data_IF_614685422274
#
_entry.id   IF_614685422274
#
_cell.length_a   1.000
_cell.length_b   1.000
_cell.length_c   1.000
_cell.angle_alpha   90.00
_cell.angle_beta   90.00
_cell.angle_gamma   90.00
#
_symmetry.space_group_name_H-M   'P 1'
#
loop_
_entity.id
_entity.type
_entity.pdbx_description
1 polymer ?
#
# COMPACT_ATOMS: atom_id res chain seq x y z
N UNK A 1 -64.70 13.67 -8.26
CA UNK A 1 -64.52 12.88 -7.04
C UNK A 1 -62.96 12.28 -7.01
N UNK A 2 -62.44 13.25 -6.36
CA UNK A 2 -60.81 13.33 -6.08
C UNK A 2 -60.92 14.14 -4.49
N UNK A 3 -59.96 12.83 -3.77
CA UNK A 3 -60.26 12.93 -2.39
C UNK A 3 -58.78 13.25 -2.27
N UNK A 4 -58.40 14.52 -1.55
CA UNK A 4 -56.77 15.12 -1.33
C UNK A 4 -56.76 13.78 0.11
N UNK A 5 -55.73 13.56 -0.16
CA UNK A 5 -54.97 12.48 0.83
C UNK A 5 -53.91 13.72 1.96
N UNK A 6 -54.54 13.98 2.93
CA UNK A 6 -53.57 14.68 3.64
C UNK A 6 -52.63 13.84 4.84
N UNK A 7 -51.02 13.92 4.24
CA UNK A 7 -50.11 13.17 5.09
C UNK A 7 -49.77 14.03 6.15
N UNK A 8 -50.14 13.72 7.12
CA UNK A 8 -49.84 14.29 8.67
C UNK A 8 -48.40 14.55 8.91
N UNK A 9 -47.90 16.02 8.86
CA UNK A 9 -46.68 16.14 9.49
C UNK A 9 -45.76 15.17 10.27
N UNK A 10 -46.40 14.58 11.23
CA UNK A 10 -45.77 13.60 12.35
C UNK A 10 -44.66 12.44 11.67
N UNK A 11 -44.84 12.11 10.48
CA UNK A 11 -43.98 11.17 9.62
C UNK A 11 -42.64 12.09 9.53
N UNK A 12 -42.39 13.51 9.60
CA UNK A 12 -41.18 13.91 9.31
C UNK A 12 -39.77 13.73 10.76
N UNK A 13 -40.45 13.42 11.62
CA UNK A 13 -39.79 13.08 12.92
C UNK A 13 -38.89 12.13 13.62
N UNK A 14 -38.43 11.39 12.83
CA UNK A 14 -37.53 10.35 13.27
C UNK A 14 -36.53 10.70 12.96
N UNK A 15 -35.16 10.58 14.07
CA UNK A 15 -33.96 10.63 13.73
C UNK A 15 -33.59 9.90 13.28
N UNK A 16 -33.04 9.53 12.09
CA UNK A 16 -32.41 9.08 11.38
C UNK A 16 -30.89 9.19 11.91
N UNK A 17 -30.57 7.72 12.27
CA UNK A 17 -29.13 7.28 12.71
C UNK A 17 -27.81 7.92 11.81
N UNK A 18 -27.35 8.96 11.64
CA UNK A 18 -26.73 9.63 10.67
C UNK A 18 -24.91 10.14 11.08
N UNK A 19 -24.55 9.71 12.21
CA UNK A 19 -23.18 10.31 12.97
C UNK A 19 -22.14 9.26 13.33
N UNK A 20 -22.63 7.93 13.31
CA UNK A 20 -21.55 6.39 13.62
C UNK A 20 -20.27 6.47 12.55
N UNK A 21 -21.01 6.49 11.07
CA UNK A 21 -20.32 6.23 10.07
C UNK A 21 -19.08 7.18 8.90
N UNK A 22 -19.38 8.26 9.66
CA UNK A 22 -18.53 10.06 9.19
C UNK A 22 -17.18 9.81 9.85
N UNK A 23 -17.38 9.40 11.35
CA UNK A 23 -16.46 9.66 12.20
C UNK A 23 -15.66 8.76 11.69
N UNK A 24 -15.62 7.60 11.95
CA UNK A 24 -14.79 6.56 11.97
C UNK A 24 -13.66 6.40 10.96
N UNK A 25 -14.73 6.49 9.67
CA UNK A 25 -14.08 6.93 8.29
C UNK A 25 -12.48 8.25 8.17
N UNK A 26 -13.28 8.94 8.96
CA UNK A 26 -11.97 10.48 8.99
C UNK A 26 -10.85 9.41 9.88
N UNK A 27 -11.10 8.79 10.67
CA UNK A 27 -10.14 8.68 11.86
C UNK A 27 -8.79 7.77 11.34
N UNK A 28 -9.94 6.75 10.28
CA UNK A 28 -8.42 5.82 9.10
C UNK A 28 -7.96 6.54 8.79
N UNK A 29 -8.29 7.58 8.25
CA UNK A 29 -7.44 8.16 7.19
C UNK A 29 -6.54 9.12 7.97
N UNK A 30 -6.69 9.91 8.68
CA UNK A 30 -5.98 10.71 9.50
C UNK A 30 -4.65 9.30 10.13
N UNK A 31 -5.04 8.60 10.64
CA UNK A 31 -4.25 7.06 11.14
C UNK A 31 -3.45 6.72 10.07
N UNK A 32 -3.90 6.94 8.77
CA UNK A 32 -3.04 6.39 7.75
C UNK A 32 -2.02 7.59 7.06
N UNK A 33 -2.15 8.49 7.22
CA UNK A 33 -1.15 9.66 6.75
C UNK A 33 -0.12 9.95 8.14
N UNK A 34 -0.44 9.88 9.18
CA UNK A 34 0.46 10.18 10.42
C UNK A 34 1.17 8.64 9.87
N UNK A 35 0.93 7.67 9.75
CA UNK A 35 2.19 6.93 9.46
C UNK A 35 2.76 6.80 8.02
N UNK A 36 2.43 7.18 7.17
CA UNK A 36 2.97 7.93 5.84
C UNK A 36 3.93 8.72 6.44
N UNK A 37 3.66 9.88 6.81
CA UNK A 37 4.43 10.73 7.37
C UNK A 37 5.97 10.27 8.18
N UNK A 38 5.89 9.37 9.41
CA UNK A 38 6.48 8.77 10.15
C UNK A 38 7.49 7.78 9.23
N UNK A 39 6.77 7.39 8.08
CA UNK A 39 7.40 5.68 7.17
C UNK A 39 8.37 7.31 6.29
N UNK A 40 7.88 8.13 5.87
CA UNK A 40 8.97 9.09 5.02
C UNK A 40 9.95 10.22 5.77
N UNK A 41 9.66 10.25 6.92
CA UNK A 41 10.78 10.67 7.89
C UNK A 41 11.91 10.73 7.46
N UNK A 42 12.80 11.88 7.31
CA UNK A 42 13.96 11.78 6.61
C UNK A 42 14.52 12.49 5.21
N UNK A 43 12.88 11.91 4.11
CA UNK A 43 13.19 12.20 3.09
C UNK A 43 12.85 13.75 2.64
N UNK A 44 14.21 14.50 3.06
CA UNK A 44 13.45 16.16 3.18
C UNK A 44 13.59 16.72 1.07
N UNK A 45 14.06 16.08 0.50
CA UNK A 45 13.95 16.73 -0.57
C UNK A 45 13.29 16.67 -1.44
N UNK A 46 12.97 14.94 -1.46
CA UNK A 46 11.92 14.02 -2.57
C UNK A 46 10.65 13.44 -1.91
N UNK A 47 9.67 14.26 -2.18
CA UNK A 47 8.39 13.62 -2.14
C UNK A 47 7.78 12.15 -2.60
N UNK A 48 8.95 12.07 -3.38
CA UNK A 48 8.95 10.20 -3.99
C UNK A 48 8.21 9.53 -3.49
N UNK A 49 8.91 9.33 -2.15
CA UNK A 49 8.42 8.26 -1.15
C UNK A 49 6.80 8.46 -0.68
N UNK A 50 6.49 9.61 -0.29
CA UNK A 50 5.57 10.06 0.37
C UNK A 50 4.21 9.58 -1.09
N UNK A 51 4.69 9.89 -2.33
CA UNK A 51 4.07 9.93 -3.61
C UNK A 51 3.47 8.43 -3.74
N UNK A 52 4.60 7.86 -3.84
CA UNK A 52 4.25 5.99 -3.71
C UNK A 52 3.21 5.70 -2.71
N UNK A 53 3.13 5.99 -1.57
CA UNK A 53 2.60 5.43 -0.33
C UNK A 53 0.85 6.08 -0.67
N UNK A 54 1.25 7.37 -1.13
CA UNK A 54 -0.34 8.04 -1.31
C UNK A 54 -1.01 7.24 -3.05
N UNK A 55 -0.03 6.87 -3.94
CA UNK A 55 -0.71 6.44 -5.36
C UNK A 55 -1.76 5.39 -5.30
N UNK A 56 -3.30 5.41 -5.61
CA UNK A 56 -4.31 4.66 -4.95
C UNK A 56 -4.11 3.26 -6.76
N UNK A 57 -2.95 4.10 -7.71
CA UNK A 57 -3.22 3.25 -8.86
C UNK A 57 -2.12 2.30 -8.42
N UNK A 58 -1.14 1.76 -7.68
CA UNK A 58 -0.41 1.25 -7.13
C UNK A 58 -0.87 0.19 -5.63
N UNK A 59 -1.64 1.33 -4.79
CA UNK A 59 -1.77 1.04 -3.60
C UNK A 59 -2.96 1.16 -3.09
N UNK A 60 -3.76 -0.37 -2.41
CA UNK A 60 -4.84 0.33 -1.64
C UNK A 60 -4.56 0.97 -0.14
N UNK A 61 -5.40 1.21 0.57
CA UNK A 61 -5.53 2.31 1.69
C UNK A 61 -4.79 1.50 3.00
N UNK A 62 -5.37 -0.32 3.09
CA UNK A 62 -4.72 -1.17 3.55
C UNK A 62 -3.47 -1.75 3.10
N UNK A 63 -2.98 -1.51 2.24
CA UNK A 63 -1.49 -1.68 1.80
C UNK A 63 -0.68 -0.86 1.94
N UNK A 64 -1.01 0.38 2.09
CA UNK A 64 -0.59 1.66 2.22
C UNK A 64 -0.16 1.96 3.93
N UNK A 65 -0.86 1.61 4.52
CA UNK A 65 -1.05 1.08 6.10
C UNK A 65 0.09 0.03 6.24
N UNK A 66 -0.05 -1.05 6.28
CA UNK A 66 1.31 -2.23 6.17
C UNK A 66 2.60 -1.91 5.87
N UNK A 67 2.37 -1.12 4.47
CA UNK A 67 3.81 -0.48 3.75
C UNK A 67 4.82 0.33 4.21
N UNK A 68 3.46 1.14 5.36
CA UNK A 68 3.73 2.28 5.97
C UNK A 68 4.60 1.59 7.61
N UNK A 69 3.81 0.92 8.15
CA UNK A 69 4.15 -0.44 9.27
C UNK A 69 5.30 -0.57 8.60
N UNK A 70 5.81 -1.20 7.72
CA UNK A 70 6.60 -2.15 7.56
C UNK A 70 8.20 -0.97 7.22
N UNK A 71 8.04 -0.17 6.70
CA UNK A 71 9.25 1.39 6.48
C UNK A 71 9.59 1.75 7.70
N UNK A 72 8.53 1.74 8.87
CA UNK A 72 8.54 2.33 10.24
C UNK A 72 9.74 1.15 11.15
N UNK A 73 9.08 -0.16 10.92
CA UNK A 73 9.76 -1.18 11.16
C UNK A 73 11.32 -1.34 10.87
N UNK A 74 11.61 -1.21 9.61
CA UNK A 74 12.41 -1.39 9.24
C UNK A 74 13.79 -0.11 9.18
N UNK A 75 13.02 1.43 8.97
CA UNK A 75 13.91 1.80 10.37
C UNK A 75 14.44 2.09 11.63
N UNK A 76 13.69 1.00 12.18
CA UNK A 76 13.82 1.07 13.98
C UNK A 76 15.28 -0.20 14.25
N UNK A 77 14.71 -0.69 13.48
CA UNK A 77 15.01 -2.51 13.77
C UNK A 77 16.88 -2.34 12.65
N UNK A 78 17.06 -1.96 11.69
CA UNK A 78 17.92 -2.13 10.76
C UNK A 78 18.70 -0.84 10.55
N UNK A 79 17.94 0.62 10.23
CA UNK A 79 17.92 2.01 10.08
C UNK A 79 19.10 2.21 8.39
N UNK A 80 18.17 1.51 7.30
CA UNK A 80 19.18 1.64 6.04
C UNK A 80 19.45 3.40 5.92
N UNK A 81 20.51 2.97 4.87
CA UNK A 81 21.03 4.43 3.93
C UNK A 81 19.16 4.64 3.44
N UNK A 82 19.01 5.91 3.26
CA UNK A 82 17.89 6.67 2.28
C UNK A 82 17.65 5.81 1.02
N UNK A 83 18.88 5.70 0.10
CA UNK A 83 18.31 5.35 -1.13
C UNK A 83 17.74 3.68 -1.27
N UNK A 84 18.52 3.30 -0.06
CA UNK A 84 18.11 1.34 -0.03
C UNK A 84 16.90 1.61 0.61
N UNK A 85 16.32 2.45 1.84
CA UNK A 85 14.55 2.40 1.87
C UNK A 85 14.27 2.90 0.40
N UNK A 86 14.42 3.70 -0.62
CA UNK A 86 13.91 4.56 -1.68
C UNK A 86 13.80 3.33 -2.70
N UNK A 87 14.86 2.40 -2.99
CA UNK A 87 14.88 1.35 -3.90
C UNK A 87 13.99 0.31 -3.06
N UNK A 88 14.15 -0.06 -2.12
CA UNK A 88 12.67 -1.12 -1.48
C UNK A 88 11.31 -0.53 -1.36
N UNK A 89 11.30 0.84 -1.37
CA UNK A 89 10.01 1.14 -1.43
C UNK A 89 9.11 0.97 -3.05
N UNK A 90 10.16 1.50 -3.82
CA UNK A 90 9.39 0.97 -5.61
C UNK A 90 9.52 -0.17 -5.77
N UNK A 91 10.18 -1.50 -5.19
CA UNK A 91 10.14 -2.40 -5.66
C UNK A 91 8.28 -3.23 -4.54
N UNK A 92 8.62 -2.43 -3.79
CA UNK A 92 7.37 -3.46 -2.77
C UNK A 92 5.45 -2.69 -3.47
N UNK A 93 6.14 -1.31 -4.01
CA UNK A 93 4.76 -0.65 -4.75
C UNK A 93 4.63 -1.00 -6.40
N UNK A 94 6.06 -1.52 -6.49
CA UNK A 94 5.66 -1.93 -8.18
C UNK A 94 4.86 -3.72 -8.43
N UNK A 95 5.28 -4.33 -6.70
CA UNK A 95 4.88 -5.79 -6.95
C UNK A 95 3.15 -5.69 -6.78
N UNK A 96 2.63 -4.44 -5.46
CA UNK A 96 1.43 -4.71 -4.97
C UNK A 96 0.55 -4.39 -6.96
N UNK A 97 1.15 -3.19 -7.33
CA UNK A 97 0.39 -2.55 -8.69
C UNK A 97 0.62 -3.92 -9.84
N UNK A 98 1.75 -4.89 -9.94
CA UNK A 98 2.11 -6.27 -10.38
C UNK A 98 0.70 -7.28 -10.59
N UNK A 99 0.50 -7.33 -9.14
CA UNK A 99 -0.32 -8.57 -8.90
C UNK A 99 -2.08 -7.75 -8.92
N UNK A 100 -1.94 -6.43 -8.53
CA UNK A 100 -3.37 -6.08 -8.59
C UNK A 100 -3.65 -5.13 -7.12
N UNK A 101 -3.75 -4.21 -7.52
CA UNK A 101 -3.94 -3.06 -5.92
C UNK A 101 -4.96 -3.79 -5.20
N UNK A 102 -5.64 -4.69 -5.73
CA UNK A 102 -6.69 -5.13 -4.65
C UNK A 102 -6.39 -6.48 -3.81
N UNK A 103 -5.29 -6.87 -3.94
CA UNK A 103 -5.18 -7.94 -3.42
C UNK A 103 -4.12 -7.43 -2.28
N UNK A 104 -4.84 -7.72 -1.16
CA UNK A 104 -3.99 -7.47 0.26
C UNK A 104 -2.14 -7.96 0.17
N UNK A 105 -1.43 -7.57 0.70
CA UNK A 105 -0.12 -8.06 0.84
C UNK A 105 -0.25 -9.46 1.90
N UNK A 106 -0.77 -9.57 2.82
CA UNK A 106 -0.90 -11.00 3.71
C UNK A 106 -1.82 -12.02 3.31
N UNK A 107 -2.30 -11.45 2.03
CA UNK A 107 -3.22 -12.62 1.08
C UNK A 107 -2.26 -12.82 -0.22
N UNK A 108 -0.73 -12.50 -0.52
CA UNK A 108 0.02 -13.01 -1.52
C UNK A 108 0.67 -14.29 -1.31
N UNK A 109 0.54 -14.81 -2.10
CA UNK A 109 1.25 -15.96 -2.32
C UNK A 109 2.57 -16.23 -3.05
N UNK A 110 3.51 -16.96 -2.60
CA UNK A 110 5.03 -17.21 -3.10
C UNK A 110 4.86 -17.35 -4.95
N UNK A 111 3.25 -17.98 -5.46
CA UNK A 111 3.39 -17.61 -6.66
C UNK A 111 2.93 -16.52 -7.39
N UNK A 112 2.68 -15.54 -6.84
CA UNK A 112 2.10 -14.39 -7.17
C UNK A 112 3.48 -13.34 -6.78
N UNK A 113 4.76 -13.72 -5.84
CA UNK A 113 5.89 -13.16 -5.98
C UNK A 113 6.67 -13.49 -6.53
N UNK A 114 6.48 -15.21 -7.44
CA UNK A 114 7.47 -15.36 -8.37
C UNK A 114 7.02 -14.89 -9.43
N UNK A 115 5.99 -14.60 -9.91
CA UNK A 115 5.11 -13.88 -11.22
C UNK A 115 5.53 -12.59 -11.06
N UNK A 116 5.66 -11.81 -10.07
CA UNK A 116 6.49 -10.90 -10.60
C UNK A 116 8.03 -10.82 -10.91
N UNK A 117 8.33 -11.24 -10.42
CA UNK A 117 10.25 -11.12 -9.97
C UNK A 117 10.25 -12.02 -11.53
N UNK A 118 9.93 -13.11 -12.41
CA UNK A 118 9.76 -13.41 -13.57
C UNK A 118 9.20 -12.90 -15.13
N UNK A 119 8.68 -11.73 -14.59
CA UNK A 119 8.22 -10.10 -15.32
C UNK A 119 9.64 -9.56 -15.68
N UNK A 120 10.60 -9.49 -14.67
CA UNK A 120 12.05 -9.18 -14.53
C UNK A 120 12.88 -10.14 -15.78
N UNK A 121 13.21 -11.46 -15.57
CA UNK A 121 13.88 -12.27 -17.01
C UNK A 121 13.37 -11.74 -18.21
N UNK A 122 14.78 -12.07 -18.72
CA UNK A 122 15.18 -11.92 -19.87
C UNK A 122 16.20 -13.19 -20.32
N UNK A 123 15.64 -12.73 -22.05
CA UNK A 123 16.57 -13.92 -22.75
C UNK A 123 18.08 -13.28 -22.53
N UNK A 124 18.93 -14.31 -23.06
CA UNK A 124 20.44 -13.92 -22.89
C UNK A 124 20.90 -13.28 -24.48
N UNK A 125 20.11 -12.80 -25.43
CA UNK A 125 19.89 -12.41 -26.65
C UNK A 125 19.55 -10.84 -26.09
N UNK A 126 18.35 -10.73 -25.52
CA UNK A 126 18.25 -9.54 -24.79
C UNK A 126 19.09 -8.85 -23.72
N UNK A 127 19.83 -9.51 -23.00
CA UNK A 127 20.29 -9.08 -22.06
C UNK A 127 21.78 -9.76 -22.00
N UNK A 128 22.79 -9.75 -23.06
CA UNK A 128 24.11 -10.29 -23.11
C UNK A 128 25.16 -9.84 -21.36
N UNK A 129 24.31 -8.82 -21.18
CA UNK A 129 25.71 -8.54 -19.35
C UNK A 129 25.10 -9.64 -18.27
N UNK A 130 23.62 -10.05 -18.62
CA UNK A 130 23.05 -10.90 -17.55
C UNK A 130 22.97 -9.73 -16.14
N UNK A 131 22.03 -8.56 -16.59
CA UNK A 131 22.34 -7.79 -15.63
C UNK A 131 20.49 -7.78 -14.71
N UNK A 132 20.19 -8.52 -15.66
CA UNK A 132 18.70 -9.00 -15.07
C UNK A 132 18.76 -9.93 -13.59
N UNK A 133 19.73 -10.79 -13.66
CA UNK A 133 19.91 -11.75 -12.79
C UNK A 133 20.07 -10.83 -11.01
N UNK A 134 21.13 -9.79 -11.12
CA UNK A 134 21.06 -8.90 -10.08
C UNK A 134 20.25 -8.54 -9.55
N UNK A 135 19.39 -7.78 -10.57
CA UNK A 135 17.89 -6.94 -10.59
C UNK A 135 16.86 -7.88 -9.79
N UNK A 136 16.67 -9.13 -10.96
CA UNK A 136 16.20 -10.48 -9.86
C UNK A 136 16.78 -10.20 -8.26
N UNK A 137 17.78 -10.97 -8.01
CA UNK A 137 17.87 -11.20 -6.45
C UNK A 137 18.10 -9.96 -5.62
N UNK A 138 17.77 -8.79 -6.39
CA UNK A 138 17.90 -7.45 -4.83
C UNK A 138 16.40 -7.22 -4.89
N UNK A 139 15.43 -7.48 -6.29
CA UNK A 139 13.98 -7.63 -5.78
C UNK A 139 13.63 -8.84 -4.76
N UNK A 140 14.52 -10.13 -4.93
CA UNK A 140 14.05 -11.11 -3.96
C UNK A 140 13.91 -11.09 -2.86
N UNK A 141 15.62 -10.47 -2.64
CA UNK A 141 16.27 -10.05 -1.24
C UNK A 141 15.35 -9.25 -0.34
N UNK A 142 14.74 -8.13 -0.95
CA UNK A 142 13.51 -7.12 -0.70
C UNK A 142 12.49 -7.74 -0.10
N UNK A 143 12.26 -8.22 -1.11
CA UNK A 143 10.77 -9.28 -1.08
C UNK A 143 10.52 -10.20 0.28
N UNK A 144 11.83 -11.34 0.39
CA UNK A 144 11.83 -12.03 1.03
C UNK A 144 11.90 -11.21 2.49
N UNK A 145 12.34 -10.09 3.03
CA UNK A 145 12.26 -9.18 4.35
C UNK A 145 10.91 -9.28 4.26
N UNK A 146 10.57 -8.41 3.52
CA UNK A 146 9.44 -7.52 3.60
C UNK A 146 8.42 -8.55 4.26
N UNK A 147 7.69 -10.02 3.49
CA UNK A 147 7.38 -11.00 3.48
C UNK A 147 7.56 -11.33 4.97
N UNK A 148 8.47 -11.73 5.45
CA UNK A 148 9.04 -12.30 6.56
C UNK A 148 8.60 -11.55 7.96
N UNK A 149 8.49 -9.79 8.15
CA UNK A 149 7.53 -8.81 8.73
C UNK A 149 6.38 -8.95 8.61
N UNK A 150 5.96 -8.72 7.31
CA UNK A 150 4.28 -9.18 7.18
C UNK A 150 3.75 -10.31 7.53
N UNK A 151 4.12 -11.10 7.72
CA UNK A 151 3.70 -12.53 8.31
C UNK A 151 4.24 -12.75 9.80
N UNK A 152 5.11 -12.01 10.13
CA UNK A 152 5.14 -12.00 11.77
C UNK A 152 4.04 -10.87 12.60
N UNK A 153 3.58 -9.92 11.97
CA UNK A 153 2.60 -8.71 12.49
C UNK A 153 1.38 -9.39 12.65
#
# INVERSE_FOLDING_TARGET
>A
MARRSNKSIAELLMPQPLLAETSSKNDDDLLLEKKIDMATEGFATTKFCELILKDRNRLSKENASTFSDYIIAMKREVNPRLNYKKSTMQIIAELSKSIGIAKKFIDMTRDDVLYYLDKCRKLDNEDRLHKWVGSYNTKLTVLSRFFQVVVLS
#
